data_IF_838400532018
#
_entry.id   IF_838400532018
#
_cell.length_a   1.000
_cell.length_b   1.000
_cell.length_c   1.000
_cell.angle_alpha   90.00
_cell.angle_beta   90.00
_cell.angle_gamma   90.00
#
_symmetry.space_group_name_H-M   'P 1'
#
loop_
_entity.id
_entity.type
_entity.pdbx_description
1 polymer ?
#
# COMPACT_ATOMS: atom_id res chain seq x y z
N UNK A 1 8.35 2.92 5.48
CA UNK A 1 9.01 4.01 6.17
C UNK A 1 9.61 3.77 7.40
N UNK A 2 9.50 2.24 7.74
CA UNK A 2 10.10 1.85 9.16
C UNK A 2 11.71 1.63 9.14
N UNK A 3 12.23 1.77 7.75
CA UNK A 3 13.50 1.83 7.35
C UNK A 3 14.36 3.03 8.12
N UNK A 4 13.30 4.42 8.48
CA UNK A 4 13.98 5.63 8.50
C UNK A 4 14.21 5.98 10.47
N UNK A 5 13.09 4.89 11.01
CA UNK A 5 13.03 5.20 12.40
C UNK A 5 14.34 5.03 13.18
N UNK A 6 15.62 4.02 12.86
CA UNK A 6 17.07 4.43 13.86
C UNK A 6 17.93 5.50 13.38
N UNK A 7 16.94 5.81 12.28
CA UNK A 7 17.93 7.26 11.75
C UNK A 7 17.34 8.51 13.13
N UNK A 8 15.55 8.55 12.88
CA UNK A 8 14.95 8.97 13.22
C UNK A 8 15.54 9.63 15.06
N UNK A 9 15.44 7.97 15.44
CA UNK A 9 15.54 8.08 16.86
C UNK A 9 17.62 8.67 17.17
N UNK A 10 18.37 8.40 16.50
CA UNK A 10 19.80 8.71 16.69
C UNK A 10 19.32 10.47 16.63
N UNK A 11 18.93 11.05 15.10
CA UNK A 11 19.06 12.51 15.46
C UNK A 11 17.86 13.72 16.46
N UNK A 12 17.12 12.70 16.80
CA UNK A 12 15.70 13.35 17.95
C UNK A 12 16.30 13.26 19.07
N UNK A 13 17.26 12.54 19.62
CA UNK A 13 17.80 12.04 20.87
C UNK A 13 16.68 11.16 21.85
N UNK A 14 16.09 10.27 20.77
CA UNK A 14 14.99 9.19 20.77
C UNK A 14 13.42 9.86 21.47
N UNK A 15 12.96 11.20 21.02
CA UNK A 15 11.80 11.67 20.92
C UNK A 15 10.77 10.53 20.03
N UNK A 16 9.69 9.99 21.00
CA UNK A 16 8.79 9.73 20.42
C UNK A 16 7.99 9.89 18.71
N UNK A 17 8.53 8.53 18.21
CA UNK A 17 8.03 9.34 16.80
C UNK A 17 6.13 8.49 16.71
N UNK A 18 5.23 10.04 16.07
CA UNK A 18 4.02 10.15 15.89
C UNK A 18 3.80 9.94 14.77
N UNK A 19 2.77 8.60 14.15
CA UNK A 19 2.31 8.50 12.49
C UNK A 19 0.59 8.94 13.05
N UNK A 20 0.03 10.08 12.77
CA UNK A 20 -1.24 10.43 12.77
C UNK A 20 -1.48 9.69 11.98
N UNK A 21 -1.34 9.99 10.54
CA UNK A 21 -2.67 10.07 9.56
C UNK A 21 -2.63 9.05 8.79
N UNK A 22 -3.38 8.37 8.37
CA UNK A 22 -3.63 7.63 7.06
C UNK A 22 -4.42 8.21 5.92
N UNK A 23 -3.43 8.17 4.75
CA UNK A 23 -4.21 9.10 3.74
C UNK A 23 -3.43 8.94 2.29
N UNK A 24 -3.83 9.23 1.27
CA UNK A 24 -3.68 8.85 -0.32
C UNK A 24 -4.19 10.00 -0.90
N UNK A 25 -3.61 10.58 -1.93
CA UNK A 25 -4.18 11.02 -2.50
C UNK A 25 -5.72 10.90 -3.22
N UNK A 26 -6.28 10.07 -3.37
CA UNK A 26 -7.63 9.81 -3.53
C UNK A 26 -8.60 9.83 -2.29
N UNK A 27 -7.61 9.36 -1.11
CA UNK A 27 -8.65 9.50 0.16
C UNK A 27 -7.81 9.55 1.18
N UNK A 28 -8.33 10.54 2.18
CA UNK A 28 -8.41 10.50 3.89
C UNK A 28 -8.76 9.25 4.48
N UNK A 29 -8.37 8.14 4.67
CA UNK A 29 -8.76 6.72 5.39
C UNK A 29 -9.10 6.95 6.71
N UNK A 30 -7.78 7.39 7.58
CA UNK A 30 -8.32 7.07 8.68
C UNK A 30 -6.49 7.74 9.68
N UNK A 31 -6.80 7.47 11.03
CA UNK A 31 -6.02 8.39 12.17
C UNK A 31 -6.13 7.13 13.16
N UNK A 32 -4.45 7.28 13.72
CA UNK A 32 -3.93 6.72 14.60
C UNK A 32 -4.64 7.61 16.13
N UNK A 33 -5.46 7.22 17.00
CA UNK A 33 -5.83 7.27 17.98
C UNK A 33 -5.04 6.74 19.02
N UNK A 34 -3.97 6.21 18.72
CA UNK A 34 -2.58 6.36 19.92
C UNK A 34 -1.11 6.50 19.20
N UNK A 35 -1.39 8.28 18.73
CA UNK A 35 -0.08 8.87 18.33
C UNK A 35 1.10 8.43 18.75
N UNK A 36 1.21 8.52 19.95
CA UNK A 36 2.17 8.09 20.90
C UNK A 36 2.56 6.55 21.24
N UNK A 37 2.24 5.86 20.41
CA UNK A 37 2.30 4.33 20.31
C UNK A 37 3.32 4.13 19.74
N UNK A 38 4.29 2.82 19.99
CA UNK A 38 5.49 2.41 19.14
C UNK A 38 5.09 2.57 17.43
N UNK A 39 6.26 2.79 17.14
CA UNK A 39 5.86 2.72 15.38
C UNK A 39 5.52 1.01 14.55
N UNK A 40 6.01 -0.12 15.46
CA UNK A 40 5.35 -0.96 15.10
C UNK A 40 4.65 -1.36 15.65
N UNK A 41 3.50 -0.69 16.48
CA UNK A 41 2.15 -1.20 17.14
C UNK A 41 1.09 -0.43 16.34
N UNK A 42 1.88 0.73 15.78
CA UNK A 42 0.57 1.91 14.64
C UNK A 42 -0.48 1.37 13.83
N UNK A 43 -1.43 1.88 14.67
CA UNK A 43 -2.97 1.51 13.84
C UNK A 43 -3.84 2.54 13.18
N UNK A 44 -4.59 2.46 12.42
CA UNK A 44 -5.10 3.29 11.85
C UNK A 44 -6.58 2.98 12.19
N UNK A 45 -7.54 4.02 12.53
CA UNK A 45 -8.51 3.66 12.75
C UNK A 45 -9.57 4.67 11.25
N UNK A 46 -10.43 3.54 10.52
CA UNK A 46 -10.88 4.39 9.46
C UNK A 46 -11.87 5.18 9.68
N UNK A 47 -12.21 6.27 9.30
CA UNK A 47 -13.20 7.04 9.53
C UNK A 47 -14.45 7.04 8.33
N UNK A 48 -15.82 6.38 8.97
CA UNK A 48 -16.49 5.85 7.98
C UNK A 48 -17.08 7.27 7.32
N UNK A 49 -17.52 8.36 7.84
CA UNK A 49 -17.65 9.56 6.67
C UNK A 49 -16.47 10.26 5.90
N UNK A 50 -15.59 9.56 5.40
CA UNK A 50 -14.36 10.26 4.22
C UNK A 50 -14.96 9.66 2.92
N UNK A 51 -15.44 8.31 3.09
CA UNK A 51 -15.72 7.14 1.84
C UNK A 51 -16.37 6.41 1.98
N UNK A 52 -16.70 5.85 1.08
CA UNK A 52 -17.41 3.80 1.63
C UNK A 52 -16.26 3.39 0.75
N UNK A 53 -15.83 2.62 1.84
CA UNK A 53 -14.67 1.39 2.08
C UNK A 53 -14.81 -0.13 2.13
N UNK A 54 -14.74 -0.53 1.16
CA UNK A 54 -15.07 -2.21 0.38
C UNK A 54 -13.54 -2.96 0.75
N UNK A 55 -13.40 -4.21 1.41
CA UNK A 55 -12.32 -4.79 1.69
C UNK A 55 -12.05 -6.21 0.76
N UNK A 56 -11.32 -6.35 0.55
CA UNK A 56 -10.91 -7.83 -0.85
C UNK A 56 -9.98 -8.14 -0.05
N UNK A 57 -10.55 -10.02 0.57
CA UNK A 57 -10.05 -10.69 1.25
C UNK A 57 -8.14 -11.14 0.37
N UNK A 58 -7.28 -10.86 0.98
CA UNK A 58 -6.13 -11.44 0.31
C UNK A 58 -6.04 -12.65 0.03
N UNK A 59 -6.70 -13.90 0.22
CA UNK A 59 -6.78 -15.42 -0.12
C UNK A 59 -7.52 -15.41 -1.40
N UNK A 60 -8.66 -14.02 -1.90
CA UNK A 60 -9.38 -14.29 -2.55
C UNK A 60 -8.42 -13.46 -4.18
N UNK A 61 -7.06 -13.12 -3.92
CA UNK A 61 -6.81 -11.59 -4.78
C UNK A 61 -6.46 -12.34 -6.54
N UNK A 62 -5.90 -13.67 -6.25
CA UNK A 62 -5.54 -14.43 -7.18
C UNK A 62 -6.08 -15.35 -8.37
N UNK A 63 -7.42 -14.61 -7.78
CA UNK A 63 -8.46 -15.21 -8.80
C UNK A 63 -8.75 -13.88 -9.51
N UNK A 64 -8.82 -14.25 -10.90
CA UNK A 64 -9.00 -13.25 -11.75
C UNK A 64 -10.34 -12.93 -11.76
N UNK A 65 -10.37 -11.71 -11.68
CA UNK A 65 -11.90 -10.95 -11.33
C UNK A 65 -12.52 -10.66 -12.74
N UNK A 66 -13.71 -11.59 -12.69
CA UNK A 66 -14.09 -11.43 -13.90
C UNK A 66 -15.42 -10.76 -13.95
N UNK A 67 -15.85 -9.90 -14.62
CA UNK A 67 -17.00 -8.64 -14.65
C UNK A 67 -18.42 -9.44 -14.54
N UNK A 68 -18.42 -10.70 -14.59
CA UNK A 68 -19.45 -11.71 -14.51
C UNK A 68 -19.46 -12.19 -13.10
N UNK A 69 -18.55 -12.14 -12.55
CA UNK A 69 -18.83 -12.80 -11.46
C UNK A 69 -17.47 -11.68 -10.04
N UNK A 70 -18.16 -10.75 -9.64
CA UNK A 70 -17.64 -9.70 -8.88
C UNK A 70 -17.29 -10.33 -7.34
N UNK A 71 -16.27 -10.14 -7.10
CA UNK A 71 -15.38 -10.43 -5.88
C UNK A 71 -16.38 -10.45 -4.64
N UNK A 72 -16.92 -11.27 -3.86
CA UNK A 72 -17.18 -10.71 -2.71
C UNK A 72 -16.52 -10.10 -1.62
N UNK A 73 -16.80 -8.96 -1.73
CA UNK A 73 -16.35 -7.50 -0.94
C UNK A 73 -16.86 -7.79 0.37
N UNK A 74 -16.11 -6.91 1.43
CA UNK A 74 -16.52 -7.21 2.80
C UNK A 74 -16.33 -5.76 3.10
N UNK A 75 -17.75 -5.37 3.64
CA UNK A 75 -17.69 -3.85 4.52
C UNK A 75 -17.11 -3.68 5.21
N UNK A 76 -16.52 -2.70 5.63
CA UNK A 76 -15.84 -1.72 6.91
C UNK A 76 -16.38 -2.57 7.86
N UNK A 77 -17.92 -2.61 8.69
CA UNK A 77 -18.06 -3.50 9.66
C UNK A 77 -18.03 -5.08 9.75
N UNK A 78 -17.88 -5.24 8.70
CA UNK A 78 -18.06 -7.15 8.71
C UNK A 78 -16.21 -7.68 8.53
N UNK A 79 -15.47 -6.55 8.73
CA UNK A 79 -14.07 -7.33 8.73
C UNK A 79 -13.74 -7.44 9.88
N UNK A 80 -12.75 -9.01 9.57
CA UNK A 80 -12.65 -9.71 10.90
C UNK A 80 -10.74 -9.48 11.27
N UNK A 81 -10.57 -10.02 12.91
CA UNK A 81 -9.59 -9.63 13.64
C UNK A 81 -8.06 -10.15 13.13
N UNK A 82 -7.12 -9.91 12.59
CA UNK A 82 -5.89 -10.40 12.17
C UNK A 82 -6.19 -11.15 11.04
N UNK A 83 -6.89 -10.25 10.09
CA UNK A 83 -7.31 -10.72 8.57
C UNK A 83 -6.33 -9.60 7.62
N UNK A 84 -5.84 -9.84 6.60
CA UNK A 84 -5.51 -9.54 5.85
C UNK A 84 -6.31 -8.71 4.56
N UNK A 85 -6.36 -7.47 4.19
CA UNK A 85 -7.41 -7.26 2.93
C UNK A 85 -6.77 -6.25 1.91
N UNK A 86 -6.72 -6.27 1.19
CA UNK A 86 -6.58 -4.86 -0.31
C UNK A 86 -7.93 -4.18 0.31
N UNK A 87 -7.35 -2.72 0.19
CA UNK A 87 -8.48 -1.76 0.73
C UNK A 87 -9.21 -1.41 -1.16
N UNK A 88 -10.04 -1.15 -0.83
CA UNK A 88 -11.20 -0.98 -1.67
C UNK A 88 -12.22 0.71 -1.60
N UNK A 89 -11.92 1.72 -2.55
CA UNK A 89 -11.98 2.89 -2.03
C UNK A 89 -13.79 3.44 -2.89
N UNK A 90 -14.49 3.99 -2.53
CA UNK A 90 -15.43 4.42 -3.31
C UNK A 90 -15.69 6.40 -2.33
N UNK A 91 -15.85 7.09 -3.25
CA UNK A 91 -15.30 8.80 -3.00
C UNK A 91 -16.22 9.46 -4.01
N UNK A 92 -16.45 10.79 -2.63
CA UNK A 92 -17.33 11.05 -3.26
C UNK A 92 -16.90 11.86 -4.41
N UNK A 93 -16.30 11.94 -5.14
CA UNK A 93 -15.22 12.84 -6.22
C UNK A 93 -15.76 11.79 -7.59
N UNK A 94 -16.15 10.99 -7.07
CA UNK A 94 -17.24 9.76 -8.38
C UNK A 94 -15.79 8.43 -8.72
N UNK A 95 -14.27 8.17 -7.78
CA UNK A 95 -13.87 7.08 -7.63
C UNK A 95 -15.34 6.32 -7.14
N UNK A 96 -15.49 4.57 -7.93
CA UNK A 96 -16.30 3.86 -7.62
C UNK A 96 -15.80 2.72 -7.64
N UNK A 97 -15.54 1.88 -6.15
CA UNK A 97 -14.57 0.82 -6.01
C UNK A 97 -13.11 0.94 -6.63
N UNK A 98 -12.78 1.74 -6.48
CA UNK A 98 -11.19 1.82 -6.97
C UNK A 98 -10.08 1.26 -6.02
N UNK A 99 -9.76 -0.10 -6.49
CA UNK A 99 -8.56 -0.59 -6.12
C UNK A 99 -6.96 0.08 -5.43
N UNK A 100 -6.95 0.24 -4.59
CA UNK A 100 -5.78 1.33 -3.58
C UNK A 100 -4.93 0.43 -3.86
N UNK A 101 -4.71 -0.76 -4.00
CA UNK A 101 -3.26 -1.35 -4.02
C UNK A 101 -2.75 -1.79 -2.48
N UNK A 102 -3.06 -1.21 -1.40
CA UNK A 102 -3.14 -1.36 -0.15
C UNK A 102 -3.21 -2.48 0.84
N UNK A 103 -2.61 -2.97 0.95
CA UNK A 103 -2.64 -3.83 1.92
C UNK A 103 -2.69 -3.83 3.52
N UNK A 104 -3.67 -4.10 4.30
CA UNK A 104 -4.36 -4.21 5.46
C UNK A 104 -4.79 -5.32 6.60
N UNK A 105 -4.18 -4.83 7.20
CA UNK A 105 -4.27 -5.87 8.39
C UNK A 105 -5.29 -5.22 9.79
N UNK A 106 -6.40 -6.14 9.60
CA UNK A 106 -7.48 -5.73 10.90
C UNK A 106 -6.52 -5.82 12.55
N UNK A 107 -6.74 -5.35 13.29
CA UNK A 107 -5.56 -5.39 14.34
C UNK A 107 -6.66 -5.14 15.59
N UNK A 108 -7.44 -4.37 15.50
CA UNK A 108 -8.92 -4.44 16.68
C UNK A 108 -10.17 -3.40 16.20
N UNK A 109 -11.05 -3.10 17.22
CA UNK A 109 -11.66 -1.72 16.69
C UNK A 109 -12.02 -1.25 17.78
N UNK A 110 -12.32 0.19 16.95
CA UNK A 110 -12.52 1.01 18.46
C UNK A 110 -13.71 1.35 18.05
N UNK A 111 -14.57 1.10 19.53
CA UNK A 111 -16.30 0.34 19.42
C UNK A 111 -16.20 0.19 18.24
N UNK A 112 -16.84 0.53 16.85
CA UNK A 112 -17.59 -0.06 15.93
C UNK A 112 -16.68 -0.28 14.87
N UNK A 113 -15.54 1.01 15.07
CA UNK A 113 -15.04 1.24 13.43
C UNK A 113 -13.58 0.18 13.63
N UNK A 114 -13.32 -0.82 12.69
CA UNK A 114 -11.93 -1.36 12.25
C UNK A 114 -10.46 -0.31 12.69
N UNK A 115 -9.62 -1.04 13.12
CA UNK A 115 -8.85 -0.55 13.23
C UNK A 115 -7.60 -1.22 12.20
N UNK A 116 -7.41 -0.50 11.46
CA UNK A 116 -5.47 -1.41 10.35
C UNK A 116 -4.48 -0.83 11.20
N UNK A 117 -3.78 -2.23 10.86
CA UNK A 117 -1.87 -1.80 10.89
C UNK A 117 -2.01 -2.10 8.49
N UNK A 118 -0.62 -1.23 8.63
CA UNK A 118 -0.44 -0.64 7.51
C UNK A 118 0.71 -2.08 7.21
N UNK A 119 0.39 -3.37 6.09
CA UNK A 119 1.14 -4.30 6.16
C UNK A 119 2.19 -3.87 5.15
N UNK A 120 1.69 -3.32 3.40
CA UNK A 120 2.51 -3.00 2.21
C UNK A 120 1.32 -2.71 1.08
N UNK A 121 2.14 -1.82 0.29
CA UNK A 121 1.21 -1.70 -1.05
C UNK A 121 1.80 -2.41 -1.91
N UNK A 122 0.61 -3.69 -2.75
CA UNK A 122 0.87 -3.88 -3.58
C UNK A 122 1.98 -3.89 -4.91
N UNK A 123 2.86 -4.82 -5.58
CA UNK A 123 3.73 -4.26 -6.21
C UNK A 123 5.09 -3.33 -6.27
N UNK A 124 5.00 -2.96 -4.81
CA UNK A 124 6.04 -1.84 -4.26
C UNK A 124 6.95 -2.71 -3.47
N UNK A 125 8.24 -2.62 -5.17
CA UNK A 125 9.71 -3.52 -4.84
C UNK A 125 10.76 -2.87 -3.86
N UNK A 126 10.75 -1.09 -4.62
CA UNK A 126 11.57 -0.17 -3.89
C UNK A 126 11.03 1.00 -3.59
N UNK A 127 11.55 1.64 -2.57
CA UNK A 127 10.86 2.95 -2.22
C UNK A 127 12.07 3.61 -1.19
N UNK A 128 11.97 4.47 -1.58
CA UNK A 128 12.98 5.54 -0.68
C UNK A 128 12.09 6.30 -0.18
N UNK A 129 11.17 7.80 -0.48
CA UNK A 129 10.54 8.76 -0.75
C UNK A 129 9.26 8.48 -0.96
N UNK A 130 8.45 9.53 -1.87
CA UNK A 130 7.35 8.79 -2.37
C UNK A 130 7.40 7.65 -3.53
N UNK A 131 8.28 7.40 -4.57
CA UNK A 131 9.21 6.65 -5.40
C UNK A 131 8.43 5.01 -4.79
N UNK A 132 7.83 4.63 -6.23
CA UNK A 132 7.49 2.91 -6.29
C UNK A 132 7.65 2.16 -7.31
N UNK A 133 9.20 1.38 -7.02
CA UNK A 133 9.64 0.90 -8.33
C UNK A 133 8.99 -0.35 -8.29
N UNK A 134 7.94 -1.08 -9.16
CA UNK A 134 7.52 -2.19 -9.54
C UNK A 134 9.14 -3.48 -9.93
N UNK A 135 8.57 -4.94 -9.62
CA UNK A 135 9.69 -5.38 -10.35
C UNK A 135 9.44 -5.32 -11.75
N UNK A 136 8.85 -5.28 -12.62
CA UNK A 136 8.62 -5.26 -14.06
C UNK A 136 9.44 -4.09 -14.37
N UNK A 137 9.55 -3.07 -13.82
CA UNK A 137 10.43 -1.51 -14.23
C UNK A 137 11.91 -2.16 -13.44
N UNK A 138 11.91 -2.57 -12.81
CA UNK A 138 13.51 -2.80 -12.38
C UNK A 138 14.04 -3.71 -13.72
N UNK A 139 13.47 -4.78 -13.83
CA UNK A 139 13.34 -5.93 -14.79
C UNK A 139 14.02 -5.23 -16.25
N UNK A 140 12.80 -4.33 -16.32
CA UNK A 140 13.01 -3.66 -17.79
C UNK A 140 14.58 -2.56 -17.80
N UNK A 141 14.68 -2.04 -16.53
CA UNK A 141 15.78 -1.05 -16.28
C UNK A 141 17.26 -2.30 -15.92
N UNK A 142 17.19 -3.22 -15.66
CA UNK A 142 18.30 -3.58 -16.03
C UNK A 142 18.72 -4.69 -17.12
N UNK A 143 17.38 -5.12 -18.12
CA UNK A 143 18.05 -5.29 -19.73
C UNK A 143 18.57 -4.08 -20.58
N UNK A 144 18.11 -2.61 -20.22
CA UNK A 144 18.08 -2.29 -20.90
C UNK A 144 20.08 -1.76 -20.72
N UNK A 145 19.92 -1.36 -19.25
CA UNK A 145 21.99 -1.41 -18.87
C UNK A 145 22.56 -2.62 -19.33
N UNK A 146 21.58 -3.84 -19.81
CA UNK A 146 22.77 -5.27 -20.00
C UNK A 146 22.77 -5.05 -21.43
N UNK A 147 21.66 -4.55 -22.43
CA UNK A 147 21.86 -3.94 -23.77
C UNK A 147 22.67 -2.78 -23.84
N UNK A 148 22.81 -1.65 -23.26
CA UNK A 148 23.83 -0.63 -23.58
C UNK A 148 25.19 -0.91 -23.37
N UNK A 149 25.53 -1.45 -22.26
CA UNK A 149 27.04 -2.60 -21.89
C UNK A 149 26.98 -3.23 -23.32
N UNK A 150 26.19 -4.30 -23.93
CA UNK A 150 26.13 -4.76 -24.95
C UNK A 150 26.86 -4.01 -26.31
N UNK A 151 26.02 -2.87 -26.84
CA UNK A 151 26.36 -2.20 -27.44
C UNK A 151 27.52 -1.47 -27.81
N UNK A 152 27.34 -0.90 -26.45
CA UNK A 152 28.82 -0.39 -25.97
C UNK A 152 30.67 -1.26 -26.53
N UNK A 153 30.33 -2.35 -26.26
CA UNK A 153 31.19 -3.48 -26.12
C UNK A 153 31.17 -3.35 -27.80
N UNK A 154 30.34 -3.98 -28.53
CA UNK A 154 30.44 -4.81 -29.74
C UNK A 154 30.27 -3.42 -31.13
N UNK A 155 29.67 -2.45 -30.45
CA UNK A 155 29.91 -1.00 -31.58
C UNK A 155 28.99 -0.96 -32.58
N UNK A 156 27.48 -1.85 -32.61
CA UNK A 156 26.44 -1.91 -33.58
C UNK A 156 25.72 -1.51 -32.07
N UNK A 157 24.84 -0.91 -32.72
CA UNK A 157 23.06 -0.60 -32.03
C UNK A 157 22.22 -1.71 -32.33
N UNK A 158 21.73 -1.95 -30.75
CA UNK A 158 20.81 -3.46 -31.50
C UNK A 158 19.46 -3.31 -31.63
N UNK A 159 19.32 -2.04 -32.81
CA UNK A 159 17.86 -1.64 -32.79
C UNK A 159 17.51 -2.62 -34.00
N UNK A 160 16.21 -3.64 -33.65
CA UNK A 160 15.68 -4.38 -34.62
C UNK A 160 16.16 -6.04 -34.99
N UNK A 161 15.47 -6.52 -33.85
CA UNK A 161 14.79 -7.73 -34.70
C UNK A 161 13.60 -7.45 -33.66
N UNK A 162 12.11 -7.84 -34.58
CA UNK A 162 11.00 -8.06 -34.98
C UNK A 162 10.30 -9.23 -34.33
#
# INVERSE_FOLDING_TARGET
MAQYIPTLDYYSGGLPPASATYASSKCYSGLNLKPMSKPSEASYTIMPNMGYFEFLPLEQNDLALSRDSPPRLVDLANVEVEKEYELIITTYAGLCRYRGGDILQVTDFYNSAPQFRFIRRKNALLSIDADKTDEVELQEASVKILLQKVELRIGIKVDSIE
#
